data_IF_640201452483
#
_entry.id   IF_640201452483
#
_cell.length_a   1.000
_cell.length_b   1.000
_cell.length_c   1.000
_cell.angle_alpha   90.00
_cell.angle_beta   90.00
_cell.angle_gamma   90.00
#
_symmetry.space_group_name_H-M   'P 1'
#
loop_
_entity.id
_entity.type
_entity.pdbx_description
1 polymer ?
#
# COMPACT_ATOMS: atom_id res chain seq x y z
N UNK A 1 19.37 7.73 -8.51
CA UNK A 1 18.25 7.68 -8.76
C UNK A 1 17.60 9.03 -8.12
N UNK A 2 16.76 9.59 -8.57
CA UNK A 2 15.80 10.75 -8.00
C UNK A 2 14.35 10.33 -7.98
N UNK A 3 14.49 10.38 -6.47
CA UNK A 3 13.03 9.68 -5.95
C UNK A 3 11.94 10.97 -6.21
N UNK A 4 11.69 12.14 -6.31
CA UNK A 4 10.86 12.58 -6.80
C UNK A 4 10.56 12.78 -8.35
N UNK A 5 11.53 12.48 -9.06
CA UNK A 5 11.19 12.71 -10.46
C UNK A 5 10.79 11.05 -10.54
N UNK A 6 11.36 10.03 -10.15
CA UNK A 6 10.75 9.01 -10.01
C UNK A 6 9.73 8.99 -9.96
N UNK A 7 8.80 9.12 -8.61
CA UNK A 7 7.76 8.81 -8.37
C UNK A 7 6.50 10.23 -9.18
N UNK A 8 6.95 11.00 -9.82
CA UNK A 8 6.13 11.95 -11.36
C UNK A 8 6.43 10.86 -12.32
N UNK A 9 7.39 10.72 -12.53
CA UNK A 9 7.44 9.59 -14.01
C UNK A 9 6.24 8.27 -13.52
N UNK A 10 6.41 7.69 -12.64
CA UNK A 10 5.59 6.58 -12.36
C UNK A 10 4.01 6.77 -12.02
N UNK A 11 3.76 8.25 -11.61
CA UNK A 11 2.29 8.62 -11.65
C UNK A 11 1.75 9.10 -13.28
N UNK A 12 2.44 9.50 -14.33
CA UNK A 12 2.47 9.95 -15.36
C UNK A 12 2.39 8.84 -15.91
N UNK A 13 2.72 7.57 -15.29
CA UNK A 13 2.50 6.07 -16.25
C UNK A 13 1.28 5.52 -15.55
N UNK A 14 0.78 5.97 -15.12
CA UNK A 14 -0.18 5.12 -14.08
C UNK A 14 -1.67 5.87 -14.37
N UNK A 15 -1.77 7.52 -14.58
CA UNK A 15 -2.60 7.78 -15.32
C UNK A 15 -3.40 6.98 -16.96
N UNK A 16 -2.44 6.56 -17.57
CA UNK A 16 -2.43 6.09 -18.59
C UNK A 16 -2.95 4.64 -19.07
N UNK A 17 -2.33 3.92 -17.84
CA UNK A 17 -2.54 2.34 -17.50
C UNK A 17 -4.01 2.17 -17.21
N UNK A 18 -5.12 1.91 -17.66
CA UNK A 18 -6.26 1.14 -17.06
C UNK A 18 -6.28 0.18 -16.32
N UNK A 19 -5.39 -1.03 -16.36
CA UNK A 19 -5.68 -2.15 -15.93
C UNK A 19 -4.61 -2.02 -14.34
N UNK A 20 -4.52 -1.25 -13.80
CA UNK A 20 -3.69 -1.04 -12.38
C UNK A 20 -4.92 -0.30 -11.75
N UNK A 21 -4.66 -1.71 -10.14
CA UNK A 21 -5.87 -0.76 -9.67
C UNK A 21 -4.94 -0.20 -8.12
N UNK A 22 -5.83 -0.16 -7.23
CA UNK A 22 -5.32 0.47 -5.76
C UNK A 22 -4.26 -0.66 -4.77
N UNK A 23 -4.93 -2.00 -5.28
CA UNK A 23 -3.77 -2.77 -4.68
C UNK A 23 -2.15 -3.03 -5.39
N UNK A 24 -2.10 -3.10 -6.64
CA UNK A 24 -1.18 -2.47 -7.81
C UNK A 24 -0.79 -1.68 -6.85
N UNK A 25 -0.98 -0.46 -6.74
CA UNK A 25 -0.32 1.24 -6.18
C UNK A 25 0.34 0.49 -4.60
N UNK A 26 -0.76 0.03 -4.22
CA UNK A 26 -0.20 0.07 -2.68
C UNK A 26 1.50 -1.01 -2.42
N UNK A 27 1.04 -1.91 -3.37
CA UNK A 27 2.35 -3.07 -3.26
C UNK A 27 3.71 -2.25 -4.56
N UNK A 28 3.57 -1.66 -5.32
CA UNK A 28 4.49 -0.67 -6.37
C UNK A 28 5.07 0.19 -5.14
N UNK A 29 4.32 0.89 -3.97
CA UNK A 29 4.67 1.94 -2.87
C UNK A 29 5.71 1.29 -1.81
N UNK A 30 4.89 -0.07 -1.18
CA UNK A 30 5.78 -0.80 -0.50
C UNK A 30 7.55 -1.69 -1.20
N UNK A 31 6.68 -1.55 -2.51
CA UNK A 31 8.22 -1.78 -3.08
C UNK A 31 9.70 -0.85 -3.20
N UNK A 32 9.34 0.06 -3.65
CA UNK A 32 9.43 1.24 -3.92
C UNK A 32 10.32 2.05 -2.59
N UNK A 33 10.02 2.23 -1.68
CA UNK A 33 10.27 2.60 -0.65
C UNK A 33 10.91 1.50 0.12
N UNK A 34 11.59 -0.25 -0.23
CA UNK A 34 12.41 -0.85 0.17
C UNK A 34 13.69 -0.43 -0.51
N UNK A 35 13.49 -0.51 -2.41
CA UNK A 35 14.21 0.07 -2.71
C UNK A 35 15.20 1.38 -2.62
N UNK A 36 13.80 2.68 -2.29
CA UNK A 36 14.56 3.59 -1.64
C UNK A 36 15.87 3.21 -0.21
N UNK A 37 15.31 2.43 0.36
CA UNK A 37 16.19 1.96 2.20
C UNK A 37 17.20 0.92 1.33
N UNK A 38 17.48 0.34 0.33
CA UNK A 38 18.42 -0.25 -0.52
C UNK A 38 19.24 0.94 -1.16
N UNK A 39 19.45 2.29 -1.20
CA UNK A 39 19.85 3.05 -1.93
C UNK A 39 20.07 3.05 -3.25
N UNK A 40 18.98 2.24 -4.06
CA UNK A 40 18.13 1.85 -5.57
C UNK A 40 19.22 0.80 -6.20
N UNK A 41 19.61 -0.34 -5.60
CA UNK A 41 20.93 -1.12 -5.99
C UNK A 41 19.75 -1.58 -7.47
N UNK A 42 20.40 -2.02 -8.16
CA UNK A 42 19.90 -2.43 -9.60
C UNK A 42 18.71 -3.71 -8.91
N UNK A 43 19.00 -4.89 -7.90
CA UNK A 43 18.25 -5.49 -7.66
C UNK A 43 18.49 -5.56 -5.42
N UNK A 44 17.11 -6.13 -5.50
CA UNK A 44 16.91 -5.70 -4.16
C UNK A 44 16.24 -7.13 -3.24
N UNK A 45 16.62 -7.77 -1.98
CA UNK A 45 16.29 -8.76 -1.58
C UNK A 45 14.78 -8.56 -1.07
N UNK A 46 13.70 -9.36 -1.00
CA UNK A 46 12.72 -8.70 0.17
C UNK A 46 12.01 -10.52 0.68
N UNK A 47 11.32 -9.65 1.89
CA UNK A 47 10.48 -11.05 2.17
C UNK A 47 9.04 -10.66 2.05
N UNK A 48 8.13 -11.99 1.42
CA UNK A 48 6.85 -11.52 1.16
C UNK A 48 6.23 -11.20 2.15
N UNK A 49 6.35 -11.89 3.63
CA UNK A 49 5.35 -11.29 4.75
C UNK A 49 5.04 -9.75 4.90
N UNK A 50 6.91 -9.24 5.05
CA UNK A 50 7.06 -8.24 5.12
C UNK A 50 6.27 -7.21 3.98
N UNK A 51 6.62 -7.15 2.85
CA UNK A 51 6.29 -6.95 2.01
C UNK A 51 4.45 -6.34 2.03
N UNK A 52 3.76 -7.74 2.35
CA UNK A 52 2.54 -7.98 2.02
C UNK A 52 1.61 -6.79 3.47
N UNK A 53 2.41 -6.45 4.56
CA UNK A 53 2.48 -5.80 5.90
C UNK A 53 2.38 -4.30 5.21
N UNK A 54 3.57 -4.04 4.45
CA UNK A 54 3.66 -2.85 4.74
C UNK A 54 3.00 -2.64 3.17
N UNK A 55 2.46 -2.99 2.00
CA UNK A 55 1.26 -2.83 1.23
C UNK A 55 -0.70 -2.85 1.66
N UNK A 56 -0.14 -3.64 3.35
CA UNK A 56 -1.61 -3.24 3.20
C UNK A 56 -2.24 -4.73 2.99
N UNK A 57 -1.68 -5.91 2.50
CA UNK A 57 -1.84 -6.62 1.75
C UNK A 57 -2.18 -7.85 2.66
N UNK A 58 -3.66 -8.22 2.97
CA UNK A 58 -3.91 -9.49 3.79
C UNK A 58 -3.93 -10.67 3.37
N UNK A 59 -4.20 -11.25 1.79
CA UNK A 59 -4.52 -11.93 0.92
C UNK A 59 -3.06 -12.35 0.23
N UNK A 60 -2.51 -13.70 0.27
CA UNK A 60 -1.99 -14.07 -0.28
C UNK A 60 -2.19 -14.56 -1.84
N UNK A 61 -2.73 -14.70 -2.49
CA UNK A 61 -3.52 -14.68 -3.65
C UNK A 61 -3.53 -13.34 -3.95
N UNK A 62 -3.71 -12.50 -3.63
CA UNK A 62 -3.77 -10.96 -3.87
C UNK A 62 -2.41 -10.51 -4.49
N UNK A 63 -1.82 -10.78 -3.25
CA UNK A 63 -0.12 -10.57 -3.06
C UNK A 63 0.61 -10.81 -4.57
N UNK A 64 -0.19 -12.18 -5.07
CA UNK A 64 0.81 -13.06 -5.51
C UNK A 64 0.64 -12.71 -7.23
N UNK A 65 -0.89 -12.32 -7.13
CA UNK A 65 -1.55 -12.36 -8.32
C UNK A 65 -0.84 -10.40 -9.37
N UNK A 66 -1.11 -9.51 -8.06
CA UNK A 66 -0.69 -8.02 -8.54
C UNK A 66 1.36 -7.74 -8.19
N UNK A 67 1.68 -9.38 -7.67
CA UNK A 67 3.21 -8.77 -8.24
C UNK A 67 3.44 -9.29 -9.44
N UNK A 68 3.08 -10.45 -9.92
CA UNK A 68 2.62 -10.88 -11.33
C UNK A 68 2.56 -9.62 -12.23
N UNK A 69 1.41 -9.52 -12.05
CA UNK A 69 0.65 -8.20 -13.01
C UNK A 69 1.56 -6.89 -13.49
N UNK A 70 2.39 -6.50 -11.85
CA UNK A 70 3.16 -5.75 -11.86
C UNK A 70 4.81 -6.05 -12.70
N UNK A 71 4.98 -7.44 -12.79
CA UNK A 71 6.31 -8.01 -13.05
C UNK A 71 5.96 -8.20 -15.08
N UNK A 72 4.75 -8.50 -15.08
CA UNK A 72 4.20 -8.42 -16.65
C UNK A 72 4.06 -7.09 -17.14
N UNK A 73 3.56 -6.35 -16.78
CA UNK A 73 3.26 -4.77 -17.19
C UNK A 73 5.00 -4.25 -17.14
N UNK A 74 6.04 -4.41 -16.42
CA UNK A 74 7.07 -4.00 -16.34
C UNK A 74 7.65 -2.65 -15.46
N UNK A 75 6.34 -2.59 -14.57
CA UNK A 75 7.15 -1.64 -13.29
C UNK A 75 8.15 -2.33 -12.49
N UNK A 76 8.21 -3.79 -12.24
CA UNK A 76 9.25 -4.38 -11.71
C UNK A 76 9.52 -5.50 -12.66
N UNK A 77 10.61 -6.19 -11.78
CA UNK A 77 11.57 -7.41 -12.34
C UNK A 77 11.57 -8.72 -11.21
N UNK A 78 10.08 -9.34 -11.36
CA UNK A 78 10.21 -10.47 -9.80
C UNK A 78 11.06 -11.79 -10.44
N UNK A 79 11.91 -11.89 -9.45
CA UNK A 79 12.44 -13.22 -9.19
C UNK A 79 12.36 -13.81 -8.27
N UNK A 80 11.26 -14.84 -8.05
CA UNK A 80 11.00 -16.06 -6.95
C UNK A 80 12.30 -16.47 -6.80
N UNK A 81 12.64 -16.59 -5.39
CA UNK A 81 13.45 -17.86 -4.71
C UNK A 81 12.99 -18.79 -4.99
N UNK A 82 14.22 -19.78 -5.54
CA UNK A 82 13.80 -20.81 -6.22
C UNK A 82 13.67 -22.08 -4.81
N UNK A 83 13.80 -21.95 -3.30
CA UNK A 83 13.60 -22.44 -2.09
C UNK A 83 13.11 -21.92 -1.05
N UNK A 84 12.89 -22.30 0.36
CA UNK A 84 12.48 -21.70 1.23
C UNK A 84 13.81 -21.17 1.97
N UNK A 85 14.96 -21.57 1.74
CA UNK A 85 16.20 -20.66 2.06
C UNK A 85 16.65 -19.42 1.18
N UNK A 86 16.10 -19.31 -0.37
CA UNK A 86 16.31 -18.00 -1.21
C UNK A 86 15.55 -17.51 -0.80
N UNK A 87 16.15 -16.01 -0.69
CA UNK A 87 15.23 -14.49 -0.66
C UNK A 87 14.62 -14.37 -1.82
N UNK A 88 13.52 -14.18 -1.83
CA UNK A 88 13.02 -13.50 -3.79
C UNK A 88 13.50 -11.88 -3.58
N UNK A 89 13.82 -12.02 -5.10
CA UNK A 89 14.59 -10.22 -5.57
C UNK A 89 13.57 -9.71 -6.39
N UNK A 90 13.77 -8.20 -6.50
CA UNK A 90 13.13 -7.07 -7.10
C UNK A 90 13.71 -6.26 -7.65
N UNK A 91 13.71 -6.02 -8.98
CA UNK A 91 14.56 -4.80 -9.40
C UNK A 91 13.02 -3.98 -10.07
N UNK A 92 13.13 -2.77 -9.56
CA UNK A 92 12.07 -1.65 -9.98
C UNK A 92 12.32 -1.21 -11.18
N UNK A 93 11.73 -0.87 -12.45
CA UNK A 93 11.80 -0.12 -13.24
C UNK A 93 12.02 1.36 -13.24
N UNK A 94 12.74 2.03 -13.95
CA UNK A 94 13.02 3.92 -13.91
C UNK A 94 12.40 4.83 -14.38
N UNK A 95 11.47 5.62 -13.92
CA UNK A 95 10.66 6.03 -14.22
C UNK A 95 11.42 7.81 -14.50
N UNK A 96 11.34 8.23 -15.49
CA UNK A 96 11.91 9.96 -15.50
C UNK A 96 12.91 9.83 -15.68
N UNK A 97 13.45 9.62 -16.05
CA UNK A 97 15.25 9.38 -16.36
C UNK A 97 15.24 9.72 -18.12
N UNK A 98 15.09 10.77 -18.55
CA UNK A 98 15.37 11.69 -19.42
C UNK A 98 16.86 10.89 -20.13
N UNK A 99 16.75 9.82 -21.20
CA UNK A 99 17.94 9.69 -21.35
C UNK A 99 17.89 10.37 -22.87
N UNK A 100 18.95 11.64 -22.43
CA UNK A 100 19.13 11.92 -23.98
C UNK A 100 19.77 11.54 -24.35
N UNK A 101 19.95 10.53 -25.28
CA UNK A 101 20.86 10.77 -26.85
C UNK A 101 19.56 11.08 -27.94
N UNK A 102 20.58 12.31 -28.10
CA UNK A 102 19.95 12.97 -29.38
C UNK A 102 19.57 12.17 -30.31
N UNK A 103 18.83 12.44 -31.00
CA UNK A 103 18.25 12.75 -32.29
C UNK A 103 16.79 13.10 -32.53
N UNK A 104 16.53 14.57 -32.83
CA UNK A 104 14.76 14.76 -33.85
C UNK A 104 13.90 15.61 -32.87
N UNK A 105 13.75 16.87 -33.26
CA UNK A 105 12.74 17.83 -32.92
C UNK A 105 11.62 17.46 -31.93
N UNK A 106 11.57 18.43 -31.26
CA UNK A 106 10.49 18.86 -30.37
C UNK A 106 8.86 18.69 -30.15
N UNK A 107 8.21 18.53 -29.21
CA UNK A 107 7.13 19.49 -29.21
C UNK A 107 6.86 19.19 -27.60
N UNK A 108 6.55 19.96 -26.72
CA UNK A 108 5.65 19.53 -25.31
C UNK A 108 6.36 19.53 -23.82
N UNK A 109 6.73 20.52 -23.89
CA UNK A 109 6.97 20.63 -21.91
C UNK A 109 5.52 20.84 -21.55
N UNK A 110 5.14 20.37 -20.78
CA UNK A 110 3.83 20.30 -20.34
C UNK A 110 4.51 19.73 -18.81
N UNK A 111 4.99 20.46 -18.31
CA UNK A 111 5.31 20.98 -16.74
C UNK A 111 4.33 21.40 -16.20
N UNK A 112 3.53 20.48 -15.99
CA UNK A 112 1.97 20.71 -15.18
C UNK A 112 2.24 19.48 -14.46
N UNK A 113 1.92 20.34 -12.93
CA UNK A 113 1.44 19.26 -11.86
C UNK A 113 0.34 19.16 -12.11
N UNK A 114 -0.61 18.04 -12.43
CA UNK A 114 -1.99 18.14 -11.59
C UNK A 114 -1.87 17.72 -10.32
N UNK A 115 -1.64 18.76 -9.32
CA UNK A 115 -2.27 18.96 -7.83
C UNK A 115 -3.79 19.28 -8.58
N UNK A 116 -4.15 18.55 -8.41
CA UNK A 116 -5.80 18.36 -8.70
C UNK A 116 -6.31 19.46 -7.61
N UNK A 117 -6.19 20.71 -8.21
CA UNK A 117 -6.87 21.50 -6.83
C UNK A 117 -8.02 21.04 -6.59
N UNK A 118 -8.49 20.06 -5.15
CA UNK A 118 -9.41 20.28 -4.84
C UNK A 118 -10.17 21.34 -3.94
N UNK A 119 -10.78 22.26 -5.14
CA UNK A 119 -11.78 23.32 -4.55
C UNK A 119 -12.38 22.72 -3.44
N UNK A 120 -12.70 22.89 -2.43
CA UNK A 120 -14.39 22.75 -1.85
C UNK A 120 -14.87 23.55 -2.19
N UNK A 121 -16.17 22.95 -2.63
CA UNK A 121 -17.42 23.52 -3.06
C UNK A 121 -18.03 23.70 -1.93
N UNK A 122 -17.76 24.80 -1.21
CA UNK A 122 -18.52 25.16 0.10
C UNK A 122 -20.14 25.41 -0.62
N UNK A 123 -21.00 24.43 -0.31
CA UNK A 123 -22.23 24.75 -0.49
C UNK A 123 -23.10 24.97 1.33
N UNK A 124 -22.93 26.50 1.22
CA UNK A 124 -24.19 26.90 2.32
C UNK A 124 -25.13 26.26 2.82
N UNK A 125 -25.13 25.13 3.49
CA UNK A 125 -26.68 24.82 4.47
C UNK A 125 -25.98 25.12 5.77
N UNK A 126 -25.81 26.24 6.41
CA UNK A 126 -26.63 26.16 7.78
C UNK A 126 -27.36 25.02 7.78
N UNK A 127 -28.00 24.16 9.73
CA UNK A 127 -26.90 24.83 10.69
C UNK A 127 -27.73 23.43 11.43
N UNK A 128 -26.92 22.47 12.05
CA UNK A 128 -27.46 21.76 13.38
C UNK A 128 -25.81 20.97 13.90
N UNK A 129 -24.82 20.92 14.32
CA UNK A 129 -23.95 20.70 15.37
C UNK A 129 -24.67 19.70 16.90
N UNK A 130 -24.76 18.73 16.47
CA UNK A 130 -24.27 17.88 18.04
C UNK A 130 -23.80 16.68 18.29
N UNK A 131 -22.81 16.41 18.51
CA UNK A 131 -22.13 14.92 18.73
C UNK A 131 -22.41 13.55 18.74
N UNK A 132 -21.47 13.24 17.88
CA UNK A 132 -20.66 11.82 17.76
C UNK A 132 -20.32 11.32 18.68
N UNK A 133 -20.63 10.95 19.85
CA UNK A 133 -20.07 10.26 21.40
C UNK A 133 -19.12 8.89 20.60
N UNK A 134 -18.13 8.85 20.98
CA UNK A 134 -17.37 7.77 20.63
C UNK A 134 -17.66 6.47 21.54
N UNK A 135 -18.24 5.69 20.48
CA UNK A 135 -18.05 4.07 20.44
C UNK A 135 -17.18 3.40 20.63
N UNK A 136 -16.51 2.89 21.86
CA UNK A 136 -15.14 2.15 21.83
C UNK A 136 -15.80 0.78 21.47
N UNK A 137 -14.78 0.17 20.06
CA UNK A 137 -15.60 -1.06 20.08
C UNK A 137 -15.10 -2.24 21.46
N UNK A 138 -16.24 -2.81 21.97
CA UNK A 138 -16.54 -3.74 22.92
C UNK A 138 -16.05 -5.19 22.20
N UNK A 139 -15.26 -5.74 22.21
CA UNK A 139 -14.56 -7.07 22.01
C UNK A 139 -16.16 -8.13 22.80
N UNK A 140 -17.13 -8.24 21.76
CA UNK A 140 -17.73 -9.75 22.21
C UNK A 140 -17.06 -10.90 22.16
N UNK A 141 -16.37 -11.37 23.44
CA UNK A 141 -16.34 -13.01 23.85
C UNK A 141 -17.46 -13.56 24.38
N UNK A 142 -18.21 -14.43 23.52
CA UNK A 142 -19.47 -15.75 23.81
C UNK A 142 -18.31 -16.70 24.62
N UNK A 143 -18.35 -16.77 26.00
CA UNK A 143 -18.10 -18.07 26.61
C UNK A 143 -19.23 -18.48 26.32
N UNK A 144 -19.12 -20.18 25.72
CA UNK A 144 -19.20 -21.05 26.59
C UNK A 144 -18.15 -21.75 27.46
N UNK A 145 -18.42 -21.83 29.03
CA UNK A 145 -17.86 -22.37 29.81
C UNK A 145 -18.38 -23.51 30.55
N UNK A 146 -18.09 -24.83 30.22
CA UNK A 146 -18.77 -25.96 30.38
C UNK A 146 -19.06 -26.40 31.78
N UNK A 147 -19.03 -25.66 33.26
CA UNK A 147 -19.08 -26.25 34.46
C UNK A 147 -19.53 -25.14 35.28
N UNK A 148 -20.53 -26.05 35.28
CA UNK A 148 -21.99 -25.52 36.32
C UNK A 148 -21.36 -25.33 37.86
N UNK A 149 -21.17 -24.44 38.73
CA UNK A 149 -20.98 -24.06 39.57
C UNK A 149 -22.17 -23.04 40.09
N UNK A 150 -22.81 -23.41 40.74
CA UNK A 150 -23.35 -22.67 41.88
C UNK A 150 -22.96 -22.04 42.94
N UNK A 151 -23.20 -20.49 42.76
CA UNK A 151 -22.38 -19.50 44.00
C UNK A 151 -23.43 -19.29 44.80
N UNK A 152 -24.31 -19.81 45.31
CA UNK A 152 -24.89 -18.80 47.08
C UNK A 152 -24.47 -19.27 47.52
N UNK A 153 -23.25 -18.27 48.19
CA UNK A 153 -22.99 -18.16 49.19
C UNK A 153 -23.10 -16.53 49.92
N UNK A 154 -24.52 -16.24 50.85
CA UNK A 154 -23.95 -14.75 51.37
C UNK A 154 -23.53 -14.93 52.61
N UNK A 155 -22.80 -13.74 52.21
CA UNK A 155 -21.38 -13.56 53.73
C UNK A 155 -21.74 -12.34 54.45
N UNK A 156 -22.88 -11.80 54.51
CA UNK A 156 -23.47 -11.16 55.01
C UNK A 156 -23.67 -11.51 56.71
N UNK A 157 -23.30 -12.39 57.45
CA UNK A 157 -23.22 -12.18 59.05
C UNK A 157 -22.13 -11.59 60.05
N UNK A 158 -21.89 -10.97 60.89
CA UNK A 158 -20.48 -10.49 61.35
C UNK A 158 -20.56 -11.58 62.32
N UNK A 159 -18.72 -11.69 62.74
CA UNK A 159 -18.10 -12.24 63.18
C UNK A 159 -18.74 -13.00 64.40
#
# INVERSE_FOLDING_TARGET
>A
MNYIRHLRGFFDHLETDANITSQHISLYMALFNLWNLNRFREQFEINRQDVMAMARIGSKTTYSKCMKELNDWGYIRYSPGANRYQVSKVSCTRFGTATGTTTGTATGTTSGTPFINYINKKNNKEDSSQNLKKNGRKKQNGKANPLHVETDKDYSEPL
#
